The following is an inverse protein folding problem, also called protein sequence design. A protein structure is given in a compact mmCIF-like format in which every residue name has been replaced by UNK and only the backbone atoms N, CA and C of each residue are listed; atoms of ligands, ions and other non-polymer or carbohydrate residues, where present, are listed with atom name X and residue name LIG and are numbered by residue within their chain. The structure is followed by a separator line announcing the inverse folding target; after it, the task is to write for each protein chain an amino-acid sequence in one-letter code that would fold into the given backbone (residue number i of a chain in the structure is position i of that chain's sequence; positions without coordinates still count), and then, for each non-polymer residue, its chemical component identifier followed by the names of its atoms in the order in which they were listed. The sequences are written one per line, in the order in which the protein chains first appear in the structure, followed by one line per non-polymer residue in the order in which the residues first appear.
data_IF_549018432071
#
_entry.id   IF_549018432071
#
_cell.length_a   1.000
_cell.length_b   1.000
_cell.length_c   1.000
_cell.angle_alpha   90.00
_cell.angle_beta   90.00
_cell.angle_gamma   90.00
#
_symmetry.space_group_name_H-M   'P 1'
#
loop_
_entity.id
_entity.type
_entity.pdbx_description
1 polymer ?
#
# COMPACT_ATOMS: atom_id res chain seq x y z
N UNK A 1 -26.03 2.74 37.95
CA UNK A 1 -24.68 3.20 38.07
C UNK A 1 -24.28 2.72 36.77
N UNK A 2 -24.16 2.86 35.52
CA UNK A 2 -23.27 2.35 34.45
C UNK A 2 -22.04 3.12 34.00
N UNK A 3 -20.87 2.15 34.38
CA UNK A 3 -19.98 2.22 34.04
C UNK A 3 -19.76 1.93 32.40
N UNK A 4 -19.91 3.43 31.52
CA UNK A 4 -19.67 2.76 30.29
C UNK A 4 -18.03 3.25 30.10
N UNK A 5 -17.57 2.12 29.66
CA UNK A 5 -16.23 1.58 29.13
C UNK A 5 -15.76 2.44 27.99
N UNK A 6 -14.87 2.82 28.47
CA UNK A 6 -14.09 4.08 27.27
C UNK A 6 -13.56 3.23 26.66
N UNK A 7 -13.91 2.29 25.53
CA UNK A 7 -13.04 1.98 24.47
C UNK A 7 -12.16 3.03 23.50
N UNK A 8 -11.52 3.17 24.32
CA UNK A 8 -10.29 4.60 23.53
C UNK A 8 -9.87 3.28 22.12
N UNK A 9 -10.32 3.85 21.32
CA UNK A 9 -9.55 3.35 19.66
C UNK A 9 -8.27 3.84 19.80
N UNK A 10 -7.35 2.51 19.79
CA UNK A 10 -6.14 2.29 19.92
C UNK A 10 -5.68 2.89 18.62
N UNK A 11 -5.02 4.42 19.31
CA UNK A 11 -4.41 4.67 17.67
C UNK A 11 -3.31 4.40 17.15
N UNK A 12 -3.64 3.76 15.97
CA UNK A 12 -2.81 3.22 15.76
C UNK A 12 -2.00 3.50 14.87
N UNK A 13 -0.05 3.09 15.51
CA UNK A 13 0.95 3.88 14.67
C UNK A 13 1.41 3.42 13.44
N UNK A 14 2.16 4.09 13.13
CA UNK A 14 2.63 4.23 11.73
C UNK A 14 3.80 3.39 11.93
N UNK A 15 3.88 2.70 10.86
CA UNK A 15 5.65 1.77 11.00
C UNK A 15 6.57 2.92 10.53
N UNK A 16 7.64 2.51 10.49
CA UNK A 16 8.38 3.77 10.93
C UNK A 16 9.20 3.25 9.37
N UNK A 17 9.54 2.24 8.99
CA UNK A 17 9.97 2.45 7.62
C UNK A 17 8.53 2.55 6.19
N UNK A 18 7.61 2.40 6.78
CA UNK A 18 6.64 2.66 6.48
C UNK A 18 6.55 4.58 5.77
N UNK A 19 6.37 5.07 6.99
CA UNK A 19 6.47 6.24 7.28
C UNK A 19 7.60 7.34 6.25
N UNK A 20 8.93 6.21 6.83
CA UNK A 20 9.86 7.00 5.55
C UNK A 20 9.66 7.09 4.26
N UNK A 21 9.48 5.87 3.56
CA UNK A 21 8.74 5.93 2.34
C UNK A 21 7.61 6.52 1.62
N UNK A 22 6.55 6.81 2.59
CA UNK A 22 5.60 7.56 2.08
C UNK A 22 6.43 9.46 2.02
N UNK A 23 7.19 9.57 3.26
CA UNK A 23 7.94 10.83 3.13
C UNK A 23 8.59 11.26 2.04
N UNK A 24 9.36 10.40 1.60
CA UNK A 24 10.35 10.21 0.31
C UNK A 24 9.61 10.31 -0.83
N UNK A 25 8.50 9.14 -0.45
CA UNK A 25 7.02 9.48 -1.84
C UNK A 25 6.75 10.88 -2.13
N UNK A 26 6.48 11.59 -1.19
CA UNK A 26 6.03 12.62 -1.51
C UNK A 26 7.42 13.88 -1.88
N UNK A 27 8.57 14.08 -1.70
CA UNK A 27 10.08 14.36 -1.71
C UNK A 27 10.41 14.29 -2.98
N UNK A 28 9.77 13.36 -3.63
CA UNK A 28 10.53 12.58 -5.14
C UNK A 28 9.84 12.92 -6.07
N UNK A 29 8.61 12.78 -5.55
CA UNK A 29 7.50 12.80 -6.79
C UNK A 29 6.28 13.90 -6.09
N UNK A 30 6.71 14.79 -5.60
CA UNK A 30 5.39 15.85 -4.79
C UNK A 30 3.51 15.06 -4.97
N UNK A 31 3.23 16.42 -4.97
CA UNK A 31 1.59 16.22 -4.88
C UNK A 31 0.98 16.25 -6.40
N UNK A 32 2.25 16.69 -7.20
CA UNK A 32 1.33 16.90 -8.45
C UNK A 32 2.34 16.01 -9.63
N UNK A 33 1.68 16.36 -10.65
CA UNK A 33 1.94 15.11 -12.01
C UNK A 33 3.74 15.43 -12.97
N UNK A 34 4.71 16.32 -11.85
CA UNK A 34 5.91 16.62 -12.13
C UNK A 34 6.63 15.74 -10.60
N UNK A 35 7.59 14.62 -11.33
CA UNK A 35 8.38 14.43 -10.37
C UNK A 35 9.47 15.20 -9.96
N UNK A 36 9.80 15.24 -8.59
CA UNK A 36 10.99 16.41 -8.71
C UNK A 36 12.38 15.80 -9.34
N UNK A 37 13.46 16.56 -9.20
CA UNK A 37 14.84 15.83 -9.72
C UNK A 37 15.21 14.35 -9.77
N UNK A 38 15.96 14.02 -10.13
CA UNK A 38 16.78 12.53 -9.20
C UNK A 38 17.54 12.89 -8.27
N UNK A 39 17.53 12.43 -7.08
CA UNK A 39 18.46 12.58 -6.42
C UNK A 39 18.41 13.49 -5.28
N UNK A 40 17.28 13.32 -4.50
CA UNK A 40 16.47 13.86 -3.58
C UNK A 40 17.47 13.57 -2.46
N UNK A 41 18.20 14.35 -1.41
CA UNK A 41 19.08 13.84 -0.34
C UNK A 41 18.02 14.31 1.07
N UNK A 42 18.17 13.72 1.68
CA UNK A 42 17.22 14.23 2.82
C UNK A 42 17.88 13.94 4.44
N UNK A 43 18.56 15.31 4.71
CA UNK A 43 19.31 15.08 5.88
C UNK A 43 18.45 14.31 7.43
N UNK A 44 19.17 13.60 7.77
CA UNK A 44 18.96 13.02 8.93
C UNK A 44 17.85 13.63 9.79
N UNK A 45 18.31 15.13 10.45
CA UNK A 45 17.33 15.39 11.20
C UNK A 45 16.07 15.97 10.50
N UNK A 46 15.91 16.09 9.63
CA UNK A 46 14.70 16.18 8.48
C UNK A 46 13.50 15.12 8.84
N UNK A 47 14.18 13.71 9.22
CA UNK A 47 13.78 12.91 8.80
C UNK A 47 13.08 12.28 10.49
N UNK A 48 13.96 12.82 11.21
CA UNK A 48 13.65 12.50 13.00
C UNK A 48 12.97 13.35 13.03
N UNK A 49 12.60 14.52 12.55
CA UNK A 49 11.67 15.84 12.80
C UNK A 49 10.30 15.20 12.80
N UNK A 50 10.66 14.70 11.20
CA UNK A 50 8.86 14.38 10.79
C UNK A 50 8.58 12.85 11.21
N UNK A 51 9.14 12.17 11.66
CA UNK A 51 9.22 10.78 12.38
C UNK A 51 8.53 11.29 13.55
N UNK A 52 8.69 12.37 14.62
CA UNK A 52 8.65 12.45 15.92
C UNK A 52 7.31 13.11 15.87
N UNK A 53 6.82 14.10 14.89
CA UNK A 53 5.76 14.29 15.04
C UNK A 53 4.96 13.57 14.62
N UNK A 54 5.17 12.11 14.06
CA UNK A 54 4.18 10.82 13.66
C UNK A 54 4.11 10.16 15.14
N UNK A 55 4.94 10.48 16.23
CA UNK A 55 5.07 9.54 17.62
C UNK A 55 5.82 8.43 17.29
N UNK A 56 7.04 8.50 16.27
CA UNK A 56 8.01 7.66 16.02
C UNK A 56 9.23 8.21 16.98
N UNK A 57 10.18 7.43 17.43
CA UNK A 57 10.81 7.86 18.77
C UNK A 57 12.51 8.18 17.88
N UNK A 58 13.18 8.80 17.86
CA UNK A 58 14.41 8.92 17.23
C UNK A 58 15.45 7.47 17.49
N UNK A 59 15.07 6.74 18.12
CA UNK A 59 15.78 5.48 18.34
C UNK A 59 15.35 4.82 16.80
N UNK A 60 13.71 4.47 16.98
CA UNK A 60 13.37 3.69 16.17
C UNK A 60 12.83 4.26 14.57
N UNK A 61 13.39 5.19 14.60
CA UNK A 61 13.88 6.07 13.24
C UNK A 61 15.24 5.72 12.72
N UNK A 62 16.37 5.66 13.56
CA UNK A 62 17.14 5.03 13.33
C UNK A 62 17.89 4.15 13.21
N UNK A 63 16.92 3.19 13.94
CA UNK A 63 16.93 1.76 13.65
C UNK A 63 16.12 1.34 12.29
N UNK A 64 15.15 2.18 11.71
CA UNK A 64 14.36 2.29 10.51
C UNK A 64 15.29 2.21 9.07
N UNK A 65 16.49 3.46 9.31
CA UNK A 65 16.68 4.31 8.37
C UNK A 65 17.87 3.04 8.38
N UNK A 66 18.66 2.69 9.19
CA UNK A 66 19.57 1.06 9.25
C UNK A 66 19.33 0.46 8.40
N UNK A 67 17.99 -0.18 8.80
CA UNK A 67 17.31 -1.51 8.19
C UNK A 67 17.21 -1.04 6.34
N UNK A 68 16.60 -0.12 6.11
CA UNK A 68 16.18 0.08 4.97
C UNK A 68 17.79 0.25 3.93
N UNK A 69 18.70 0.67 4.66
CA UNK A 69 20.13 0.67 3.58
C UNK A 69 20.25 -0.32 4.05
N UNK A 70 20.38 -1.28 5.28
CA UNK A 70 21.18 -2.59 4.43
C UNK A 70 20.03 -3.47 3.52
N UNK A 71 18.84 -3.33 3.59
CA UNK A 71 17.95 -3.63 2.49
C UNK A 71 18.25 -3.11 1.34
N UNK A 72 19.03 -2.03 0.59
CA UNK A 72 19.20 -1.64 -0.50
C UNK A 72 17.99 -0.29 -0.98
N UNK A 73 17.42 -0.28 0.15
CA UNK A 73 15.74 0.80 -0.19
C UNK A 73 16.58 2.56 -0.02
N UNK A 74 17.91 2.38 0.72
CA UNK A 74 18.13 4.12 1.01
C UNK A 74 19.68 3.86 0.80
N UNK A 75 20.18 4.74 0.27
CA UNK A 75 21.90 5.31 0.40
C UNK A 75 22.01 6.20 1.40
N UNK A 76 23.19 5.88 2.51
CA UNK A 76 23.82 6.95 3.01
C UNK A 76 24.04 7.50 2.30
N UNK A 77 24.74 9.25 2.50
CA UNK A 77 25.25 9.91 2.04
C UNK A 77 26.14 10.48 3.20
N UNK A 78 27.38 10.84 3.78
CA UNK A 78 28.16 11.38 4.69
C UNK A 78 28.64 12.71 4.07
N UNK A 79 28.51 13.69 4.89
CA UNK A 79 28.69 15.26 4.39
C UNK A 79 29.31 15.63 5.88
N UNK A 80 30.75 15.54 6.41
CA UNK A 80 31.75 15.67 7.37
C UNK A 80 30.91 15.55 8.64
N UNK A 81 30.00 16.21 9.65
CA UNK A 81 29.33 15.34 10.95
C UNK A 81 28.14 15.00 10.43
N UNK A 82 27.53 15.52 9.22
CA UNK A 82 25.94 15.24 9.55
C UNK A 82 25.89 13.94 7.88
N UNK A 83 24.78 13.59 8.30
CA UNK A 83 24.63 12.25 7.03
C UNK A 83 23.13 12.18 6.77
N UNK A 84 22.67 11.95 5.18
CA UNK A 84 21.56 12.26 4.41
C UNK A 84 21.22 11.44 3.75
N UNK A 85 20.28 10.76 3.68
CA UNK A 85 19.70 9.58 2.84
C UNK A 85 18.68 9.79 1.37
N UNK A 86 19.06 8.59 0.41
CA UNK A 86 18.32 8.99 -0.92
C UNK A 86 18.07 7.42 -0.86
N UNK A 87 16.64 7.73 -2.05
CA UNK A 87 16.05 6.53 -2.47
C UNK A 87 17.19 6.11 -3.22
N UNK A 88 17.40 4.10 -3.48
CA UNK A 88 17.97 3.74 -4.20
C UNK A 88 17.52 4.01 -5.71
N UNK A 89 17.91 3.48 -6.72
CA UNK A 89 17.41 3.30 -8.23
C UNK A 89 16.03 2.43 -7.78
N UNK A 90 16.35 1.57 -7.92
CA UNK A 90 14.88 0.16 -7.57
C UNK A 90 14.07 0.56 -6.27
N UNK A 91 14.32 1.68 -5.32
CA UNK A 91 13.43 2.00 -4.19
C UNK A 91 12.96 2.50 -5.26
N UNK A 92 13.46 3.66 -5.99
CA UNK A 92 12.18 4.77 -6.82
C UNK A 92 11.37 3.93 -7.82
N UNK A 93 12.19 3.20 -8.53
CA UNK A 93 11.01 2.23 -9.17
C UNK A 93 9.90 1.62 -8.53
N UNK A 94 10.46 1.11 -7.44
CA UNK A 94 9.11 0.25 -6.78
C UNK A 94 7.95 1.10 -6.46
N UNK A 95 8.42 2.74 -6.02
CA UNK A 95 7.60 3.36 -5.48
C UNK A 95 6.97 4.42 -6.29
N UNK A 96 7.73 4.57 -7.32
CA UNK A 96 6.91 4.67 -8.97
C UNK A 96 5.59 4.01 -9.30
N UNK A 97 6.09 2.51 -9.38
CA UNK A 97 4.89 1.62 -9.62
C UNK A 97 4.08 1.37 -8.66
N UNK A 98 4.03 1.83 -7.42
CA UNK A 98 2.83 1.84 -6.13
C UNK A 98 2.23 2.95 -6.67
N UNK A 99 2.60 4.44 -6.84
CA UNK A 99 2.25 5.81 -7.03
C UNK A 99 0.86 5.48 -8.05
N UNK A 100 1.08 4.80 -8.95
CA UNK A 100 0.02 4.88 -10.72
C UNK A 100 -1.29 4.60 -9.82
N UNK A 101 -1.22 3.12 -8.80
CA UNK A 101 -2.43 2.79 -8.22
C UNK A 101 -3.05 4.04 -7.28
N UNK A 102 -1.76 4.26 -6.31
CA UNK A 102 -2.35 4.72 -5.39
C UNK A 102 -2.76 6.09 -5.45
N UNK A 103 -2.55 6.60 -6.57
CA UNK A 103 -3.29 8.28 -7.05
C UNK A 103 -4.23 7.98 -8.12
N UNK A 104 -4.62 6.62 -8.54
CA UNK A 104 -5.43 6.60 -9.51
C UNK A 104 -6.86 7.08 -8.73
N UNK A 105 -7.97 7.77 -10.29
CA UNK A 105 -9.33 8.49 -9.42
C UNK A 105 -10.18 7.02 -9.96
N UNK A 106 -9.40 5.96 -10.08
CA UNK A 106 -9.98 4.73 -9.92
C UNK A 106 -9.66 3.37 -9.45
N UNK A 107 -8.67 3.55 -8.05
CA UNK A 107 -7.69 2.82 -7.99
C UNK A 107 -8.35 1.39 -7.61
N UNK A 108 -9.74 0.88 -7.65
CA UNK A 108 -10.13 -0.53 -7.26
C UNK A 108 -11.04 -0.98 -8.79
N UNK A 109 -10.86 -0.16 -10.11
CA UNK A 109 -11.28 -0.68 -11.35
C UNK A 109 -10.06 -0.82 -11.98
N UNK A 110 -10.69 -2.51 -12.30
CA UNK A 110 -10.24 -3.06 -13.55
C UNK A 110 -11.10 -3.02 -14.51
N UNK A 111 -10.23 -3.78 -16.11
CA UNK A 111 -11.12 -3.93 -17.18
C UNK A 111 -12.22 -4.98 -16.76
N UNK A 112 -13.98 -4.27 -17.22
CA UNK A 112 -14.48 -5.57 -16.71
C UNK A 112 -14.51 -6.91 -17.29
N UNK A 113 -15.07 -7.64 -16.24
CA UNK A 113 -15.12 -8.87 -16.53
C UNK A 113 -13.58 -9.84 -16.78
N UNK A 114 -12.73 -8.85 -16.94
CA UNK A 114 -11.04 -9.37 -17.06
C UNK A 114 -10.60 -10.22 -15.73
N UNK A 115 -10.47 -11.78 -15.67
CA UNK A 115 -10.16 -12.19 -14.40
C UNK A 115 -8.62 -12.80 -14.61
N UNK A 116 -7.73 -12.77 -13.68
CA UNK A 116 -6.32 -13.34 -13.89
C UNK A 116 -6.62 -14.57 -13.07
N UNK A 117 -6.41 -15.79 -13.47
CA UNK A 117 -6.71 -17.20 -13.10
C UNK A 117 -4.91 -17.74 -12.95
N UNK A 118 -4.39 -18.46 -11.69
CA UNK A 118 -3.60 -18.90 -11.28
C UNK A 118 -3.92 -20.42 -10.66
N UNK A 119 -3.67 -21.39 -11.58
CA UNK A 119 -2.90 -22.68 -11.12
C UNK A 119 -1.91 -23.02 -10.53
N UNK A 120 -1.20 -23.67 -9.68
CA UNK A 120 0.09 -23.77 -9.40
C UNK A 120 -0.06 -25.02 -8.17
N UNK A 121 -0.08 -26.48 -8.72
CA UNK A 121 0.02 -27.36 -8.07
C UNK A 121 1.04 -28.49 -6.75
N UNK A 122 1.25 -26.95 -6.18
CA UNK A 122 2.99 -27.88 -5.46
C UNK A 122 2.81 -28.47 -4.54
N UNK A 123 3.83 -29.89 -4.85
CA UNK A 123 3.63 -31.34 -4.17
C UNK A 123 4.36 -31.16 -2.99
N UNK A 124 4.03 -31.91 -1.77
CA UNK A 124 4.40 -30.77 -0.10
C UNK A 124 6.11 -31.22 -0.11
N UNK A 125 6.75 -31.71 -1.16
CA UNK A 125 8.06 -30.92 -1.30
C UNK A 125 8.52 -30.06 -1.01
N UNK A 126 8.08 -29.18 -2.09
CA UNK A 126 7.89 -28.19 -1.51
C UNK A 126 6.95 -26.92 -0.77
N UNK A 127 6.65 -27.28 0.24
CA UNK A 127 6.07 -26.80 1.67
C UNK A 127 6.31 -25.31 1.52
N UNK A 128 7.97 -24.69 1.72
CA UNK A 128 8.14 -23.82 1.63
C UNK A 128 7.93 -22.84 0.68
N UNK A 129 7.93 -23.49 -0.66
CA UNK A 129 7.83 -22.40 -1.88
C UNK A 129 6.61 -22.41 -1.91
N UNK A 130 5.23 -23.08 -1.26
CA UNK A 130 3.66 -22.98 -1.04
C UNK A 130 3.01 -21.64 -0.20
N UNK A 131 4.03 -21.47 0.54
CA UNK A 131 3.63 -20.90 1.87
C UNK A 131 4.43 -18.91 1.49
N UNK A 132 5.43 -19.30 0.51
CA UNK A 132 5.85 -17.84 -0.09
C UNK A 132 4.60 -17.22 -1.35
N UNK A 133 4.58 -18.23 -1.90
CA UNK A 133 3.61 -18.34 -3.25
C UNK A 133 2.29 -18.14 -2.22
N UNK A 134 1.67 -18.08 -1.66
CA UNK A 134 0.50 -17.62 -0.81
C UNK A 134 0.50 -16.28 -0.21
N UNK A 135 1.64 -16.13 0.07
CA UNK A 135 2.10 -14.71 0.49
C UNK A 135 1.99 -13.68 -0.64
N UNK A 136 2.58 -14.30 -1.50
CA UNK A 136 2.46 -13.19 -2.90
C UNK A 136 1.89 -13.26 -3.24
N UNK A 137 0.80 -14.38 -3.69
CA UNK A 137 -0.56 -14.18 -4.17
C UNK A 137 -1.51 -13.23 -3.35
N UNK A 138 -1.59 -13.49 -1.90
CA UNK A 138 -2.38 -12.24 -1.08
C UNK A 138 -1.89 -10.78 -1.37
N UNK A 139 -0.58 -10.74 -1.20
CA UNK A 139 0.14 -9.47 -1.41
C UNK A 139 -0.42 -9.04 -2.55
N UNK A 140 -0.58 -9.61 -3.92
CA UNK A 140 -1.04 -9.28 -5.36
C UNK A 140 -2.59 -8.97 -5.15
N UNK A 141 -2.84 -9.46 -4.04
CA UNK A 141 -4.92 -9.36 -4.53
C UNK A 141 -5.30 -10.43 -5.35
N UNK A 142 -4.77 -11.98 -4.93
CA UNK A 142 -5.09 -12.82 -4.97
C UNK A 142 -6.05 -13.73 -4.13
N UNK A 143 -6.98 -13.85 -4.30
CA UNK A 143 -7.98 -14.82 -3.60
C UNK A 143 -7.77 -16.43 -4.16
N UNK A 144 -7.88 -17.31 -3.02
CA UNK A 144 -8.48 -19.18 -3.17
C UNK A 144 -9.35 -19.04 -3.41
N UNK A 145 -9.94 -19.91 -5.13
CA UNK A 145 -11.43 -20.45 -4.98
C UNK A 145 -10.97 -21.72 -4.38
N UNK A 146 -10.26 -23.04 -5.00
CA UNK A 146 -10.18 -23.91 -4.75
C UNK A 146 -8.65 -24.19 -4.27
N UNK A 147 -8.36 -25.82 -3.60
CA UNK A 147 -7.11 -25.73 -3.75
C UNK A 147 -6.10 -25.53 -4.55
N UNK A 148 -4.79 -25.01 -4.54
CA UNK A 148 -3.70 -24.50 -5.62
C UNK A 148 -4.37 -23.84 -6.77
N UNK A 149 -5.66 -22.80 -6.88
CA UNK A 149 -6.28 -22.46 -7.89
C UNK A 149 -6.84 -21.17 -6.68
N UNK A 150 -6.20 -19.64 -7.58
CA UNK A 150 -6.54 -18.82 -7.00
C UNK A 150 -6.43 -17.61 -8.25
N UNK A 151 -7.83 -16.81 -7.71
CA UNK A 151 -8.27 -15.43 -9.04
C UNK A 151 -7.76 -14.26 -8.38
N UNK A 152 -7.29 -13.25 -9.57
CA UNK A 152 -7.73 -12.04 -9.00
C UNK A 152 -8.83 -11.44 -9.91
N UNK A 153 -9.16 -9.87 -9.69
CA UNK A 153 -9.63 -8.99 -10.76
C UNK A 153 -8.95 -8.16 -11.46
N UNK A 154 -9.02 -8.28 -12.84
CA UNK A 154 -8.39 -7.19 -13.55
C UNK A 154 -7.02 -8.51 -14.52
N UNK A 155 -5.91 -7.82 -15.34
CA UNK A 155 -4.89 -8.39 -15.25
C UNK A 155 -3.81 -8.26 -14.86
N UNK A 156 -2.96 -9.63 -13.87
CA UNK A 156 -2.14 -9.02 -13.20
C UNK A 156 -0.67 -10.18 -13.97
N UNK A 157 0.70 -9.69 -14.50
CA UNK A 157 1.53 -10.19 -14.54
C UNK A 157 1.84 -11.03 -13.61
N UNK A 158 1.88 -12.67 -13.74
CA UNK A 158 2.29 -13.41 -13.46
C UNK A 158 3.22 -13.71 -13.34
N UNK A 159 4.11 -13.75 -14.58
CA UNK A 159 5.48 -13.71 -14.29
C UNK A 159 6.64 -12.71 -13.67
N UNK A 160 6.49 -11.68 -13.42
CA UNK A 160 6.47 -10.78 -12.60
C UNK A 160 6.25 -10.93 -11.36
N UNK A 161 5.58 -10.81 -11.23
CA UNK A 161 4.59 -10.98 -9.49
C UNK A 161 5.67 -12.45 -8.90
N UNK A 162 5.07 -13.68 -9.31
CA UNK A 162 5.97 -15.01 -8.87
C UNK A 162 7.94 -14.29 -8.78
N UNK A 163 8.38 -13.57 -10.11
CA UNK A 163 9.19 -13.74 -10.08
C UNK A 163 10.25 -14.61 -10.02
N UNK A 164 11.55 -14.76 -8.30
CA UNK A 164 12.38 -15.70 -7.74
C UNK A 164 11.38 -17.19 -7.94
N UNK A 165 9.92 -16.91 -7.42
CA UNK A 165 9.71 -18.31 -7.04
C UNK A 165 9.35 -19.33 -8.52
N UNK A 166 9.60 -18.73 -9.61
CA UNK A 166 9.60 -19.74 -11.17
C UNK A 166 10.48 -20.10 -11.06
N UNK A 167 10.87 -20.77 -10.47
CA UNK A 167 12.30 -21.75 -10.81
C UNK A 167 12.07 -22.65 -11.48
N UNK A 168 13.02 -23.70 -12.22
CA UNK A 168 13.17 -24.70 -13.05
C UNK A 168 12.10 -26.22 -12.91
N UNK A 169 11.78 -25.88 -11.39
CA UNK A 169 11.24 -27.54 -10.59
C UNK A 169 9.15 -26.91 -10.25
N UNK A 170 9.04 -25.10 -10.19
CA UNK A 170 7.94 -24.14 -10.15
C UNK A 170 6.99 -24.09 -11.49
N UNK A 171 8.14 -23.89 -12.46
CA UNK A 171 7.56 -23.48 -13.60
C UNK A 171 6.56 -24.04 -14.55
N UNK A 172 6.63 -25.42 -14.39
CA UNK A 172 5.73 -26.14 -15.19
C UNK A 172 4.56 -26.63 -14.69
N UNK A 173 4.61 -26.73 -13.79
CA UNK A 173 3.26 -26.49 -12.74
C UNK A 173 2.45 -25.34 -12.75
N UNK A 174 3.09 -24.09 -12.56
CA UNK A 174 2.40 -22.53 -12.78
C UNK A 174 1.76 -22.24 -14.10
N UNK A 175 0.35 -22.48 -14.01
CA UNK A 175 -0.26 -21.84 -15.23
C UNK A 175 -0.93 -21.41 -14.89
N UNK A 176 -1.17 -19.71 -15.72
CA UNK A 176 -2.20 -18.97 -15.68
C UNK A 176 -2.61 -18.47 -16.87
N UNK A 177 -4.08 -17.41 -16.92
CA UNK A 177 -5.14 -17.24 -17.80
C UNK A 177 -5.35 -15.84 -17.46
N UNK A 178 -5.83 -15.51 -18.75
CA UNK A 178 -7.15 -14.04 -18.55
C UNK A 178 -8.32 -14.58 -18.80
N UNK A 179 -9.12 -14.18 -18.48
CA UNK A 179 -10.20 -14.88 -18.52
C UNK A 179 -11.56 -14.09 -18.32
N UNK A 180 -13.01 -14.28 -19.04
CA UNK A 180 -13.90 -13.88 -18.03
C UNK A 180 -14.68 -15.12 -18.20
N UNK A 181 -15.31 -15.28 -16.35
CA UNK A 181 -16.03 -16.35 -15.87
C UNK A 181 -17.22 -16.69 -16.52
N UNK A 182 -17.60 -18.02 -16.58
CA UNK A 182 -18.83 -18.41 -17.65
C UNK A 182 -19.18 -19.22 -16.96
N UNK A 183 -20.82 -19.43 -17.54
CA UNK A 183 -21.37 -21.00 -16.35
C UNK A 183 -20.19 -22.10 -16.85
N UNK A 184 -20.46 -22.78 -15.71
CA UNK A 184 -21.54 -22.76 -14.05
C UNK A 184 -20.65 -22.11 -13.40
N UNK A 185 -19.72 -21.09 -13.50
CA UNK A 185 -19.23 -20.40 -12.34
C UNK A 185 -20.01 -18.91 -12.49
N UNK A 186 -20.54 -18.62 -11.03
CA UNK A 186 -21.18 -17.55 -10.87
C UNK A 186 -19.85 -16.50 -10.00
N UNK A 187 -19.75 -15.83 -10.70
CA UNK A 187 -18.89 -14.94 -10.21
C UNK A 187 -18.90 -14.15 -8.98
N UNK A 188 -20.08 -13.92 -8.39
CA UNK A 188 -21.06 -13.22 -7.32
C UNK A 188 -19.99 -14.46 -6.41
N UNK A 189 -20.44 -15.63 -6.25
CA UNK A 189 -19.95 -16.52 -5.55
C UNK A 189 -18.22 -16.72 -5.16
N UNK A 190 -17.42 -16.61 -6.68
CA UNK A 190 -16.33 -16.87 -7.17
C UNK A 190 -15.52 -15.76 -5.47
N UNK A 191 -16.40 -14.70 -5.50
CA UNK A 191 -15.79 -13.33 -4.94
C UNK A 191 -15.85 -13.83 -3.50
N UNK A 192 -17.78 -13.63 -2.96
CA UNK A 192 -17.50 -14.73 -1.76
C UNK A 192 -16.87 -15.78 -1.21
N UNK A 193 -16.27 -16.57 -1.98
CA UNK A 193 -15.45 -18.12 -1.64
C UNK A 193 -13.77 -17.74 -1.45
N UNK A 194 -13.79 -16.48 -2.03
CA UNK A 194 -12.31 -15.71 -2.04
C UNK A 194 -12.02 -14.78 -1.42
N UNK A 195 -12.66 -14.08 -1.19
CA UNK A 195 -12.29 -13.33 -0.11
C UNK A 195 -13.21 -12.97 0.88
N UNK A 196 -13.05 -12.70 1.76
CA UNK A 196 -13.57 -11.94 3.28
C UNK A 196 -14.35 -10.67 3.52
N UNK A 197 -15.61 -10.33 2.69
CA UNK A 197 -15.99 -9.27 2.06
C UNK A 197 -16.56 -8.75 3.25
N UNK A 198 -16.48 -9.12 4.58
CA UNK A 198 -17.22 -8.37 5.79
C UNK A 198 -15.32 -7.98 6.40
N UNK A 199 -14.54 -8.32 6.56
CA UNK A 199 -13.34 -7.94 6.56
C UNK A 199 -12.83 -6.92 5.56
N UNK A 200 -12.83 -6.56 4.80
CA UNK A 200 -12.59 -5.60 3.25
C UNK A 200 -13.69 -4.58 3.73
N UNK A 201 -14.87 -5.18 4.36
CA UNK A 201 -16.29 -3.99 4.54
C UNK A 201 -15.63 -2.71 5.73
N UNK A 202 -15.28 -3.45 6.80
CA UNK A 202 -14.37 -3.28 8.08
C UNK A 202 -13.46 -2.55 7.21
N UNK A 203 -12.62 -2.84 6.53
CA UNK A 203 -11.11 -1.94 6.53
C UNK A 203 -11.50 -0.59 6.31
N UNK A 204 -12.82 -0.67 5.09
CA UNK A 204 -13.33 0.76 4.32
C UNK A 204 -14.21 1.62 5.59
N UNK A 205 -14.70 0.74 6.80
CA UNK A 205 -15.53 1.26 7.80
C UNK A 205 -14.38 2.29 8.41
N UNK A 206 -13.23 1.22 8.49
CA UNK A 206 -11.88 2.14 9.86
C UNK A 206 -11.17 3.56 8.79
N UNK A 207 -11.22 3.04 7.61
CA UNK A 207 -10.34 4.33 6.89
C UNK A 207 -11.73 5.48 6.87
N UNK A 208 -12.92 5.64 6.59
CA UNK A 208 -13.63 6.03 6.57
C UNK A 208 -13.87 7.15 7.68
N UNK A 209 -13.86 6.37 9.18
CA UNK A 209 -14.20 6.83 10.08
C UNK A 209 -13.43 7.52 10.68
N UNK A 210 -11.81 7.60 10.34
CA UNK A 210 -10.83 8.33 10.44
C UNK A 210 -10.70 10.04 9.32
N UNK A 211 -11.01 9.43 8.41
CA UNK A 211 -10.46 10.41 7.34
C UNK A 211 -12.17 10.93 7.02
N UNK A 212 -13.18 10.86 6.93
CA UNK A 212 -14.32 11.57 6.54
C UNK A 212 -14.02 12.90 6.90
N UNK A 213 -14.32 13.44 8.03
CA UNK A 213 -14.08 14.70 8.74
C UNK A 213 -12.70 14.87 9.77
N UNK A 214 -11.52 14.71 9.27
CA UNK A 214 -10.22 14.70 9.75
C UNK A 214 -10.23 16.47 10.09
N UNK A 215 -9.99 17.01 11.41
CA UNK A 215 -9.43 18.39 11.70
C UNK A 215 -8.02 18.47 12.28
N UNK A 216 -7.27 18.20 11.38
CA UNK A 216 -5.79 18.88 11.59
C UNK A 216 -5.77 20.14 12.47
N UNK A 217 -4.52 20.12 13.49
CA UNK A 217 -4.21 21.03 13.77
C UNK A 217 -3.51 22.26 13.02
N UNK A 218 -3.43 23.42 13.26
CA UNK A 218 -2.49 24.00 12.04
C UNK A 218 -0.99 24.21 12.02
N UNK A 219 -0.48 23.43 11.64
CA UNK A 219 1.34 23.00 11.09
C UNK A 219 0.91 21.92 11.45
N UNK A 220 0.01 20.95 11.55
CA UNK A 220 0.09 19.18 11.29
C UNK A 220 -0.21 18.99 9.90
N UNK A 221 -0.48 19.69 8.94
CA UNK A 221 -0.95 19.27 7.45
C UNK A 221 -0.17 18.10 7.01
N UNK A 222 1.39 18.00 7.12
CA UNK A 222 2.25 17.19 6.41
C UNK A 222 1.91 15.98 7.66
N UNK A 223 2.22 15.90 9.33
CA UNK A 223 2.15 14.32 9.18
C UNK A 223 0.38 13.95 9.08
N UNK A 224 -0.52 14.46 9.23
CA UNK A 224 -2.08 14.24 8.61
C UNK A 224 -1.72 13.60 7.35
N UNK A 225 -1.20 13.77 6.34
CA UNK A 225 -0.87 13.56 5.11
C UNK A 225 -0.32 12.07 4.82
N UNK A 226 0.84 12.18 5.44
CA UNK A 226 1.86 10.84 5.56
C UNK A 226 0.68 9.70 6.41
N UNK A 227 0.14 9.78 7.26
CA UNK A 227 -1.07 8.75 8.12
C UNK A 227 -1.49 8.29 6.89
N UNK A 228 -2.44 9.79 6.16
CA UNK A 228 -3.43 9.46 5.44
C UNK A 228 -3.01 8.51 3.89
N UNK A 229 -1.67 8.74 3.59
CA UNK A 229 -1.54 8.21 2.48
C UNK A 229 -1.13 6.72 3.04
N UNK A 230 -0.77 6.57 3.98
CA UNK A 230 -0.41 4.97 4.39
C UNK A 230 -1.71 4.35 4.80
N UNK A 231 -2.55 5.13 5.66
CA UNK A 231 -3.77 3.89 5.70
C UNK A 231 -4.40 4.22 4.20
N UNK A 232 -3.93 4.83 3.29
CA UNK A 232 -4.67 4.82 2.09
C UNK A 232 -3.93 3.34 1.48
N UNK A 233 -2.84 3.27 1.08
CA UNK A 233 -2.00 2.53 0.89
C UNK A 233 -2.28 0.95 1.41
N UNK A 234 -2.19 0.86 2.87
CA UNK A 234 -2.96 -0.31 3.45
C UNK A 234 -4.17 -0.73 2.62
N UNK A 235 -5.43 0.03 2.78
CA UNK A 235 -6.58 -0.16 2.19
C UNK A 235 -6.45 -0.74 0.58
N UNK A 236 -5.76 -0.23 0.23
CA UNK A 236 -6.01 -0.61 -1.35
C UNK A 236 -5.00 -1.95 -1.96
N UNK A 237 -3.98 -2.34 -0.76
CA UNK A 237 -3.70 -3.72 -0.41
C UNK A 237 -4.34 -4.68 0.01
N UNK A 238 -5.09 -4.54 1.19
CA UNK A 238 -6.34 -5.56 1.26
C UNK A 238 -7.38 -5.61 0.95
N UNK A 239 -7.67 -4.14 -0.39
CA UNK A 239 -9.11 -4.46 -1.20
C UNK A 239 -8.51 -4.98 -2.52
N UNK A 240 -8.49 -5.80 -3.62
CA UNK A 240 -7.64 -5.77 -4.61
C UNK A 240 -8.59 -5.40 -5.67
N UNK A 241 -9.88 -4.27 -5.55
CA UNK A 241 -10.49 -4.09 -5.92
C UNK A 241 -11.48 -4.61 -6.99
N UNK A 242 -12.59 -5.29 -6.03
CA UNK A 242 -13.62 -6.60 -6.23
C UNK A 242 -14.31 -6.02 -7.27
N UNK A 243 -15.03 -6.37 -8.75
CA UNK A 243 -15.86 -5.84 -10.11
C UNK A 243 -16.97 -5.70 -8.69
N UNK A 244 -17.61 -4.25 -8.58
CA UNK A 244 -18.73 -2.98 -8.52
C UNK A 244 -20.15 -4.22 -8.82
N UNK A 245 -20.30 -4.70 -10.44
CA UNK A 245 -21.31 -5.43 -10.48
C UNK A 245 -22.00 -6.30 -9.91
N UNK A 246 -21.06 -7.12 -8.69
CA UNK A 246 -21.50 -8.75 -7.98
C UNK A 246 -20.69 -8.33 -6.59
N UNK A 247 -20.88 -7.01 -6.29
CA UNK A 247 -20.73 -6.63 -5.15
C UNK A 247 -22.30 -5.76 -4.09
N UNK A 248 -22.66 -6.12 -3.16
CA UNK A 248 -23.91 -4.97 -2.70
C UNK A 248 -23.07 -3.56 -3.29
N UNK A 249 -24.80 -2.95 -3.77
CA UNK A 249 -25.16 -1.37 -3.80
C UNK A 249 -24.41 -0.51 -3.21
N UNK A 250 -23.98 -0.87 -1.73
CA UNK A 250 -23.67 0.09 -0.96
C UNK A 250 -22.01 -0.05 -0.67
N UNK A 251 -21.27 -0.80 -1.26
CA UNK A 251 -19.89 -0.64 -1.20
C UNK A 251 -19.40 0.20 -1.33
N UNK A 252 -18.32 0.32 0.04
CA UNK A 252 -18.02 1.62 0.38
C UNK A 252 -16.53 2.46 -0.70
N UNK A 253 -16.26 1.47 -1.51
CA UNK A 253 -14.59 1.85 -2.18
C UNK A 253 -14.91 2.77 -2.73
N UNK A 254 -16.28 3.62 -3.56
CA UNK A 254 -16.55 4.71 -4.22
C UNK A 254 -16.07 5.69 -3.05
N UNK A 255 -17.31 5.47 -2.07
CA UNK A 255 -16.79 6.63 -1.01
C UNK A 255 -15.23 6.99 -0.41
N UNK A 256 -15.04 5.57 -0.13
CA UNK A 256 -13.54 5.92 0.28
C UNK A 256 -12.92 6.65 -0.81
N UNK A 257 -12.84 5.89 -1.60
CA UNK A 257 -11.72 6.83 -3.12
C UNK A 257 -12.00 8.89 -3.08
N UNK A 258 -12.97 8.90 -2.79
CA UNK A 258 -13.65 10.36 -2.62
C UNK A 258 -13.14 11.10 -1.61
N UNK A 259 -13.23 10.22 -0.34
CA UNK A 259 -12.80 10.74 0.77
C UNK A 259 -11.27 11.28 0.92
N UNK A 260 -10.36 9.82 0.72
CA UNK A 260 -8.94 10.05 0.00
C UNK A 260 -8.77 11.07 -0.72
N UNK A 261 -9.42 11.20 -2.08
CA UNK A 261 -8.99 12.48 -2.97
C UNK A 261 -9.26 13.68 -2.47
N UNK A 262 -10.86 14.00 -1.70
CA UNK A 262 -11.09 15.15 -1.03
C UNK A 262 -9.99 15.94 -0.22
N UNK A 263 -9.76 14.67 1.22
CA UNK A 263 -8.81 14.78 2.61
C UNK A 263 -7.31 15.20 1.59
N UNK A 264 -6.76 14.39 0.87
CA UNK A 264 -5.25 14.87 0.15
C UNK A 264 -5.13 16.37 -0.26
N UNK A 265 -6.38 16.59 -1.31
CA UNK A 265 -6.14 18.17 -1.72
C UNK A 265 -6.99 18.84 -0.62
N UNK A 266 -7.27 18.71 0.39
CA UNK A 266 -7.55 20.16 1.42
C UNK A 266 -5.94 19.73 1.72
N UNK A 267 -4.92 18.80 2.36
CA UNK A 267 -4.14 18.77 3.04
C UNK A 267 -2.81 18.86 2.42
N UNK A 268 -2.83 18.40 0.93
CA UNK A 268 -1.40 18.75 0.11
C UNK A 268 -0.81 20.37 0.28
N UNK A 269 -1.48 21.77 -0.23
CA UNK A 269 -0.48 22.83 -0.73
C UNK A 269 -0.09 23.11 0.99
N UNK A 270 -0.55 22.82 1.83
CA UNK A 270 -0.10 23.10 3.44
C UNK A 270 0.60 22.14 3.82
N UNK A 271 0.81 21.17 3.81
CA UNK A 271 1.77 19.48 3.62
C UNK A 271 3.44 20.61 2.72
N UNK A 272 3.16 20.56 1.43
CA UNK A 272 4.02 20.82 1.00
C UNK A 272 5.01 22.31 1.43
N UNK A 273 4.40 23.33 1.85
CA UNK A 273 5.27 24.23 2.29
C UNK A 273 5.71 23.88 3.27
N UNK A 274 5.35 23.03 4.74
CA UNK A 274 5.92 22.44 5.15
C UNK A 274 7.01 21.69 5.17
N UNK A 275 7.16 20.86 4.16
CA UNK A 275 8.08 19.86 3.37
C UNK A 275 9.28 20.56 3.05
N UNK A 276 8.95 22.05 2.03
CA UNK A 276 9.94 22.58 1.93
C UNK A 276 10.48 23.70 2.82
N UNK A 277 10.17 24.25 3.66
CA UNK A 277 10.47 24.53 4.75
C UNK A 277 11.56 23.63 5.68
N UNK A 278 10.89 22.44 5.72
CA UNK A 278 11.99 21.51 6.42
C UNK A 278 13.35 20.50 6.15
N UNK A 279 13.14 21.05 4.14
CA UNK A 279 13.89 20.46 3.23
C UNK A 279 14.97 21.78 3.25
N UNK A 280 14.63 22.64 3.54
CA UNK A 280 15.43 24.11 3.23
C UNK A 280 16.48 24.65 4.88
N UNK A 281 16.02 23.81 5.87
CA UNK A 281 16.76 23.56 7.26
C UNK A 281 18.29 23.17 6.66
#
# INVERSE_FOLDING_TARGET
MSAQGDETAVERQIVPQEAVLVFFGLCVFGQGARPREAGVRVPTRVLLTVLERLGVSDAATRAALNRMVHRGLLARHKDGRTSAFELTPEARTLLAQGRDRLFSPTPFDHEPDIWTVLSCPLPETLRNVRYQLQTRLTWAGFGAVQPHVWVAPGRVDVETMLGDLLTPEVRPLAQAFHGTPTAPSDPAELIRRAWDLTALRAAHTQFLDRWEHPEPNPGDSLPHLLLLIDDWGRLLRADPGLPTPHLPDDWPAPHSTATFTRTRTRLGPAAEKETEALLSL
#
